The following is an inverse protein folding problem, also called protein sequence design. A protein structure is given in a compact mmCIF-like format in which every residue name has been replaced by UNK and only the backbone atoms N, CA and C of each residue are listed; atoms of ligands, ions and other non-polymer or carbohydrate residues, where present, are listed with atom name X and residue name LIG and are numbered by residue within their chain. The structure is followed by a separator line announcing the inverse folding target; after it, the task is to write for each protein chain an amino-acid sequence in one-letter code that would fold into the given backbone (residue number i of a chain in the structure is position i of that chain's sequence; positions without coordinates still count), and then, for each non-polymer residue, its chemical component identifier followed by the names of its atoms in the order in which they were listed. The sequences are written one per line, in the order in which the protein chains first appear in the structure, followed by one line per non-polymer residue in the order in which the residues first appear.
data_IF_445539554551
#
_entry.id   IF_445539554551
#
_cell.length_a   1.000
_cell.length_b   1.000
_cell.length_c   1.000
_cell.angle_alpha   90.00
_cell.angle_beta   90.00
_cell.angle_gamma   90.00
#
_symmetry.space_group_name_H-M   'P 1'
#
loop_
_entity.id
_entity.type
_entity.pdbx_description
1 polymer ?
#
# COMPACT_ATOMS: atom_id res chain seq x y z
N UNK A 1 17.10 -38.05 -29.64
CA UNK A 1 15.43 -39.25 -29.92
C UNK A 1 14.01 -38.66 -30.13
N UNK A 2 13.73 -38.99 -31.10
CA UNK A 2 12.70 -38.15 -31.85
C UNK A 2 10.98 -38.88 -31.54
N UNK A 3 10.33 -37.67 -30.60
CA UNK A 3 9.23 -38.76 -30.04
C UNK A 3 8.14 -38.85 -30.62
N UNK A 4 8.06 -40.02 -30.32
CA UNK A 4 6.69 -40.98 -31.09
C UNK A 4 5.08 -40.85 -30.87
N UNK A 5 4.78 -39.85 -31.96
CA UNK A 5 3.20 -39.33 -31.83
C UNK A 5 2.53 -40.29 -31.88
N UNK A 6 2.06 -40.91 -31.05
CA UNK A 6 0.94 -42.14 -31.17
C UNK A 6 -0.18 -40.85 -31.07
N UNK A 7 -1.36 -41.62 -31.99
CA UNK A 7 -2.54 -41.59 -32.74
C UNK A 7 -3.82 -41.23 -31.20
N UNK A 8 -3.34 -40.40 -30.35
CA UNK A 8 -4.33 -40.08 -29.51
C UNK A 8 -3.76 -38.75 -28.76
N UNK A 9 -4.20 -37.61 -28.60
CA UNK A 9 -3.66 -36.18 -28.53
C UNK A 9 -3.62 -36.26 -26.85
N UNK A 10 -2.23 -37.00 -26.31
CA UNK A 10 -1.35 -36.58 -24.92
C UNK A 10 0.01 -37.25 -25.50
N UNK A 11 1.12 -36.21 -24.83
CA UNK A 11 2.16 -36.69 -25.02
C UNK A 11 2.58 -37.40 -23.73
N UNK A 12 3.63 -38.65 -24.05
CA UNK A 12 3.95 -39.38 -22.86
C UNK A 12 5.50 -39.31 -22.91
N UNK A 13 6.00 -38.97 -21.62
CA UNK A 13 7.09 -38.48 -21.39
C UNK A 13 7.37 -39.30 -20.36
N UNK A 14 8.68 -39.47 -19.65
CA UNK A 14 8.88 -40.01 -18.13
C UNK A 14 8.73 -38.90 -17.38
N UNK A 15 8.44 -39.27 -15.73
CA UNK A 15 8.40 -38.42 -14.76
C UNK A 15 9.21 -37.60 -14.41
N UNK A 16 10.20 -37.72 -14.71
CA UNK A 16 11.91 -36.78 -14.53
C UNK A 16 11.38 -35.27 -15.18
N UNK A 17 11.08 -35.78 -16.82
CA UNK A 17 10.85 -35.14 -17.95
C UNK A 17 9.54 -33.84 -17.75
N UNK A 18 8.39 -34.90 -17.42
CA UNK A 18 7.17 -33.86 -16.95
C UNK A 18 7.43 -33.30 -15.75
N UNK A 19 7.74 -32.84 -14.88
CA UNK A 19 8.72 -32.72 -13.65
C UNK A 19 9.02 -31.24 -14.07
N UNK A 20 10.41 -31.47 -14.56
CA UNK A 20 11.39 -30.47 -15.24
C UNK A 20 9.91 -29.61 -16.25
N UNK A 21 9.35 -29.78 -17.10
CA UNK A 21 8.81 -29.16 -18.14
C UNK A 21 7.57 -28.34 -16.70
N UNK A 22 6.82 -28.79 -15.76
CA UNK A 22 6.29 -28.38 -14.81
C UNK A 22 7.00 -27.30 -14.38
N UNK A 23 7.83 -27.52 -13.60
CA UNK A 23 8.71 -26.80 -12.73
C UNK A 23 9.56 -24.93 -13.81
N UNK A 24 9.47 -25.55 -14.96
CA UNK A 24 10.19 -24.13 -16.08
C UNK A 24 8.81 -23.62 -16.01
N UNK A 25 7.85 -24.05 -16.30
CA UNK A 25 6.20 -23.46 -16.84
C UNK A 25 5.98 -22.64 -15.51
N UNK A 26 6.21 -22.99 -14.14
CA UNK A 26 6.07 -22.10 -12.83
C UNK A 26 6.85 -21.07 -12.91
N UNK A 27 8.06 -21.61 -12.62
CA UNK A 27 9.14 -20.59 -13.47
C UNK A 27 8.85 -18.89 -14.33
N UNK A 28 8.68 -19.46 -15.26
CA UNK A 28 8.64 -18.92 -16.46
C UNK A 28 6.75 -17.74 -15.96
N UNK A 29 6.06 -18.75 -15.34
CA UNK A 29 5.07 -18.01 -15.06
C UNK A 29 4.97 -16.85 -13.91
N UNK A 30 6.05 -17.13 -12.92
CA UNK A 30 6.66 -16.64 -11.60
C UNK A 30 7.20 -15.29 -12.57
N UNK A 31 8.10 -15.52 -13.21
CA UNK A 31 8.62 -14.22 -13.74
C UNK A 31 7.87 -13.35 -14.78
N UNK A 32 6.55 -13.78 -14.99
CA UNK A 32 6.06 -12.91 -15.96
C UNK A 32 4.78 -12.32 -14.71
N UNK A 33 4.50 -13.01 -13.95
CA UNK A 33 3.35 -12.55 -12.64
C UNK A 33 4.61 -11.25 -12.18
N UNK A 34 6.06 -11.59 -12.01
CA UNK A 34 6.75 -10.35 -11.21
C UNK A 34 6.75 -9.50 -12.14
N UNK A 35 6.94 -9.35 -13.30
CA UNK A 35 7.17 -8.33 -14.46
C UNK A 35 5.41 -7.53 -14.54
N UNK A 36 4.83 -8.24 -14.74
CA UNK A 36 3.57 -7.31 -14.54
C UNK A 36 2.97 -6.68 -13.59
N UNK A 37 3.59 -7.09 -12.16
CA UNK A 37 3.89 -5.77 -11.14
C UNK A 37 4.80 -4.99 -11.21
N UNK A 38 6.06 -5.09 -12.06
CA UNK A 38 6.96 -4.11 -12.35
C UNK A 38 8.01 -4.44 -11.22
N UNK A 39 8.32 -5.72 -10.85
CA UNK A 39 9.51 -6.75 -9.96
C UNK A 39 10.44 -7.47 -10.52
N UNK A 40 10.21 -7.41 -12.09
CA UNK A 40 11.54 -8.03 -12.64
C UNK A 40 12.84 -7.30 -12.63
N UNK A 41 13.19 -6.49 -12.11
CA UNK A 41 14.75 -5.33 -12.24
C UNK A 41 14.95 -6.11 -10.93
N UNK A 42 16.77 -6.14 -11.47
CA UNK A 42 17.46 -6.70 -9.70
C UNK A 42 17.11 -5.27 -8.49
N UNK A 43 16.75 -4.13 -9.16
CA UNK A 43 16.43 -3.09 -8.27
C UNK A 43 15.42 -3.36 -7.07
N UNK A 44 14.16 -4.56 -8.02
CA UNK A 44 13.32 -4.20 -7.25
C UNK A 44 12.58 -4.71 -6.26
N UNK A 45 13.97 -5.25 -5.79
CA UNK A 45 13.53 -6.20 -4.56
C UNK A 45 14.08 -4.74 -2.71
N UNK A 46 15.22 -3.86 -3.58
CA UNK A 46 15.31 -2.86 -2.62
C UNK A 46 14.02 -1.61 -2.66
N UNK A 47 13.13 -1.55 -3.78
CA UNK A 47 12.43 -0.05 -3.79
C UNK A 47 11.03 -0.51 -3.28
N UNK A 48 11.17 -1.70 -3.17
CA UNK A 48 9.77 -2.05 -2.57
C UNK A 48 9.93 -1.99 -1.03
N UNK A 49 10.80 -2.62 -0.48
CA UNK A 49 11.27 -2.10 0.80
C UNK A 49 11.34 -0.41 1.44
N UNK A 50 11.65 0.04 0.29
CA UNK A 50 11.82 1.68 0.38
C UNK A 50 10.27 2.07 0.60
N UNK A 51 9.70 1.83 -0.83
CA UNK A 51 8.09 2.09 -1.15
C UNK A 51 7.37 1.68 0.41
N UNK A 52 7.58 0.44 1.29
CA UNK A 52 6.88 0.66 2.16
C UNK A 52 7.33 1.41 3.23
N UNK A 53 8.50 1.37 3.86
CA UNK A 53 9.16 2.35 4.87
C UNK A 53 8.54 4.00 4.53
N UNK A 54 8.05 4.33 3.24
CA UNK A 54 7.66 5.64 2.90
C UNK A 54 6.38 5.79 3.17
N UNK A 55 5.13 4.27 3.01
CA UNK A 55 4.29 4.31 3.29
C UNK A 55 3.77 3.90 4.91
N UNK A 56 4.30 3.71 5.76
CA UNK A 56 4.74 3.54 6.83
C UNK A 56 5.11 4.94 7.71
N UNK A 57 5.64 5.54 7.35
CA UNK A 57 6.01 7.14 7.53
C UNK A 57 4.49 7.87 7.21
N UNK A 58 3.94 7.83 6.15
CA UNK A 58 3.15 8.90 5.59
C UNK A 58 2.04 8.54 6.74
N UNK A 59 2.05 6.52 6.82
CA UNK A 59 0.96 6.50 7.85
C UNK A 59 1.06 6.94 9.29
N UNK A 60 2.07 6.98 9.60
CA UNK A 60 2.76 7.42 11.02
C UNK A 60 2.12 8.85 11.01
N UNK A 61 2.70 10.13 9.65
CA UNK A 61 2.58 11.32 9.95
C UNK A 61 1.22 11.66 9.93
N UNK A 62 0.22 10.99 8.88
CA UNK A 62 -1.53 10.98 9.49
C UNK A 62 -1.87 10.97 10.20
N UNK A 63 -1.46 10.34 11.40
CA UNK A 63 -1.43 9.79 13.02
C UNK A 63 -1.55 10.75 13.88
N UNK A 64 -0.06 11.77 13.94
CA UNK A 64 0.04 12.97 14.37
C UNK A 64 0.06 13.83 13.88
N UNK A 65 -0.94 14.61 12.30
CA UNK A 65 -1.54 15.23 11.23
C UNK A 65 -2.87 15.57 11.94
N UNK A 66 -3.87 14.62 12.24
CA UNK A 66 -4.58 14.31 12.63
C UNK A 66 -5.04 14.76 14.03
N UNK A 67 -4.04 14.39 14.83
CA UNK A 67 -4.31 14.54 15.97
C UNK A 67 -3.97 15.92 16.57
N UNK A 68 -2.90 16.39 15.83
CA UNK A 68 -2.62 18.47 15.79
C UNK A 68 -3.92 19.09 14.99
N UNK A 69 -4.25 18.53 13.90
CA UNK A 69 -5.08 19.20 13.16
C UNK A 69 -6.71 19.02 14.23
N UNK A 70 -7.07 17.89 14.84
CA UNK A 70 -8.05 18.03 16.18
C UNK A 70 -7.74 19.01 17.51
N UNK A 71 -6.79 18.90 17.76
CA UNK A 71 -5.78 20.28 18.70
C UNK A 71 -6.23 21.39 18.25
N UNK A 72 -6.07 22.00 17.27
CA UNK A 72 -6.05 23.25 16.19
C UNK A 72 -7.48 23.52 16.78
N UNK A 73 -8.36 22.78 16.18
CA UNK A 73 -9.72 22.91 15.94
C UNK A 73 -10.45 23.21 17.27
N UNK A 74 -9.95 22.39 18.24
CA UNK A 74 -10.58 22.14 19.98
C UNK A 74 -9.78 23.36 20.23
N UNK A 75 -8.90 23.72 20.33
CA UNK A 75 -8.19 25.22 20.58
C UNK A 75 -9.02 26.44 20.02
N UNK A 76 -9.36 26.44 18.87
CA UNK A 76 -9.83 27.44 18.16
C UNK A 76 -11.32 27.91 18.36
N UNK A 77 -11.83 26.73 18.52
CA UNK A 77 -13.89 26.32 19.67
C UNK A 77 -13.30 27.48 20.45
N UNK A 78 -12.47 26.71 21.76
CA UNK A 78 -12.63 27.19 22.69
C UNK A 78 -12.16 29.03 22.74
N UNK A 79 -10.93 29.24 22.30
CA UNK A 79 -11.05 30.17 21.98
C UNK A 79 -11.95 31.19 21.59
N UNK A 80 -12.98 31.33 20.42
CA UNK A 80 -13.60 31.33 19.80
C UNK A 80 -14.67 32.17 21.03
N UNK A 81 -15.04 30.62 21.21
CA UNK A 81 -16.17 30.96 22.99
C UNK A 81 -15.58 31.82 23.58
N UNK A 82 -14.69 31.99 24.22
CA UNK A 82 -13.73 32.49 25.34
C UNK A 82 -14.45 34.03 24.90
N UNK A 83 -14.09 34.40 23.57
CA UNK A 83 -14.05 35.78 22.97
C UNK A 83 -15.23 36.04 22.95
N UNK A 84 -16.12 35.59 22.22
CA UNK A 84 -17.88 35.25 22.47
C UNK A 84 -18.20 35.86 23.65
N UNK A 85 -18.11 35.31 24.92
CA UNK A 85 -18.46 35.75 26.05
C UNK A 85 -18.04 36.73 26.41
N UNK A 86 -16.97 37.28 26.18
CA UNK A 86 -15.84 38.22 26.75
C UNK A 86 -16.72 39.24 25.67
N UNK A 87 -16.96 39.36 24.74
CA UNK A 87 -18.03 40.43 23.77
C UNK A 87 -19.43 40.52 24.15
N UNK A 88 -19.92 39.19 24.56
CA UNK A 88 -22.07 39.84 24.97
C UNK A 88 -21.28 40.31 26.46
N UNK A 89 -20.86 39.88 27.93
CA UNK A 89 -20.61 40.51 28.44
C UNK A 89 -20.24 42.19 28.75
N UNK A 90 -19.13 42.51 27.99
CA UNK A 90 -18.73 43.76 27.39
C UNK A 90 -20.36 44.66 27.08
N UNK A 91 -20.70 44.25 26.13
CA UNK A 91 -22.40 44.88 25.86
C UNK A 91 -23.35 44.87 26.61
N UNK A 92 -23.40 43.85 27.50
CA UNK A 92 -24.84 43.73 28.22
C UNK A 92 -24.40 44.44 29.80
N UNK A 93 -22.95 44.45 30.01
CA UNK A 93 -22.12 45.30 31.16
C UNK A 93 -21.91 47.07 30.95
N UNK A 94 -21.91 47.34 29.97
CA UNK A 94 -22.01 49.13 29.38
C UNK A 94 -23.03 49.52 29.54
N UNK A 95 -24.27 48.90 29.41
CA UNK A 95 -25.60 49.78 29.79
C UNK A 95 -26.60 49.27 31.18
N UNK A 96 -26.22 48.93 32.55
CA UNK A 96 -26.06 49.12 33.53
C UNK A 96 -25.70 50.58 34.39
#
# INVERSE_FOLDING_TARGET
MSPHRSGQNHVRMPDVEFEELLARAAEEGAKRALADVGLDGKEAAPDIRDLRALLDAIRFVRRTAVQSAVQLITTGIILTLLAGIALKMKVFGQGG
#
